data_IF_051792926058
#
_entry.id   IF_051792926058
#
_cell.length_a   1.000
_cell.length_b   1.000
_cell.length_c   1.000
_cell.angle_alpha   90.00
_cell.angle_beta   90.00
_cell.angle_gamma   90.00
#
_symmetry.space_group_name_H-M   'P 1'
#
loop_
_entity.id
_entity.type
_entity.pdbx_description
1 polymer ?
#
# COMPACT_ATOMS: atom_id res chain seq x y z
N UNK A 1 -11.09 -22.86 41.13
CA UNK A 1 -9.97 -22.99 39.59
C UNK A 1 -10.20 -21.61 39.34
N UNK A 2 -9.30 -20.79 39.46
CA UNK A 2 -9.59 -19.11 38.91
C UNK A 2 -8.96 -19.37 37.17
N UNK A 3 -10.47 -18.53 36.54
CA UNK A 3 -10.41 -18.51 35.45
C UNK A 3 -9.84 -17.91 34.96
N UNK A 4 -8.82 -18.56 33.91
CA UNK A 4 -7.86 -17.43 32.72
C UNK A 4 -8.73 -16.50 32.93
N UNK A 5 -8.05 -14.89 33.29
CA UNK A 5 -8.70 -13.49 32.90
C UNK A 5 -8.57 -13.63 31.12
N UNK A 6 -9.58 -12.75 30.85
CA UNK A 6 -9.91 -12.01 29.53
C UNK A 6 -8.27 -11.34 28.89
N UNK A 7 -7.40 -10.87 29.55
CA UNK A 7 -6.06 -10.93 29.09
C UNK A 7 -5.36 -11.68 28.71
N UNK A 8 -5.19 -12.58 29.59
CA UNK A 8 -4.27 -13.73 29.42
C UNK A 8 -5.16 -14.81 28.21
N UNK A 9 -5.88 -14.76 27.88
CA UNK A 9 -6.81 -15.27 26.68
C UNK A 9 -6.17 -14.60 25.11
N UNK A 10 -6.30 -13.05 25.56
CA UNK A 10 -6.04 -12.91 24.65
C UNK A 10 -4.56 -12.55 24.05
N UNK A 11 -3.54 -12.53 25.09
CA UNK A 11 -1.66 -12.98 25.05
C UNK A 11 -1.41 -14.10 24.13
N UNK A 12 -2.11 -15.18 24.48
CA UNK A 12 -2.18 -16.68 24.26
C UNK A 12 -3.03 -16.78 22.79
N UNK A 13 -3.66 -15.65 22.33
CA UNK A 13 -4.37 -15.59 20.74
C UNK A 13 -2.95 -14.90 20.17
N UNK A 14 -2.37 -14.17 20.59
CA UNK A 14 -0.90 -12.85 19.75
C UNK A 14 -0.33 -13.92 20.18
N UNK A 15 0.50 -14.75 20.87
CA UNK A 15 1.07 -15.94 20.82
C UNK A 15 1.39 -16.75 19.61
N UNK A 16 -0.02 -17.54 19.42
CA UNK A 16 -0.55 -18.34 18.03
C UNK A 16 -0.76 -17.61 16.93
N UNK A 17 -0.64 -16.16 17.00
CA UNK A 17 -1.06 -15.38 15.88
C UNK A 17 0.31 -14.71 15.24
N UNK A 18 1.53 -14.58 16.06
CA UNK A 18 3.01 -15.08 15.82
C UNK A 18 3.32 -16.10 14.71
N UNK A 19 3.33 -17.19 15.67
CA UNK A 19 3.37 -18.86 15.35
C UNK A 19 2.81 -18.90 13.71
N UNK A 20 1.30 -18.14 13.73
CA UNK A 20 0.80 -18.54 12.46
C UNK A 20 1.18 -17.62 11.04
N UNK A 21 1.88 -16.51 11.97
CA UNK A 21 2.78 -15.21 10.82
C UNK A 21 3.87 -15.77 10.64
N UNK A 22 4.87 -16.62 11.66
CA UNK A 22 5.78 -16.69 11.26
C UNK A 22 6.13 -18.46 10.46
N UNK A 23 4.63 -18.82 10.46
CA UNK A 23 4.79 -20.23 9.10
C UNK A 23 4.09 -19.61 8.06
N UNK A 24 3.47 -18.61 8.08
CA UNK A 24 2.69 -18.43 6.85
C UNK A 24 1.20 -18.70 6.56
N UNK A 25 0.79 -19.24 7.51
CA UNK A 25 -0.81 -20.16 7.37
C UNK A 25 -1.74 -18.95 7.69
N UNK A 26 -2.38 -18.76 6.12
CA UNK A 26 -3.34 -17.47 6.16
C UNK A 26 -4.89 -17.72 6.75
N UNK A 27 -5.02 -18.84 6.73
CA UNK A 27 -6.10 -19.64 7.79
C UNK A 27 -6.42 -19.55 8.65
N UNK A 28 -5.13 -19.87 9.29
CA UNK A 28 -5.28 -19.67 11.06
C UNK A 28 -5.58 -18.18 11.40
N UNK A 29 -4.12 -17.24 10.57
CA UNK A 29 -4.08 -15.91 10.92
C UNK A 29 -5.51 -15.29 10.68
N UNK A 30 -6.75 -15.51 9.95
CA UNK A 30 -7.67 -15.27 9.60
C UNK A 30 -8.33 -15.36 11.08
N UNK A 31 -8.71 -16.82 10.93
CA UNK A 31 -9.63 -17.07 12.64
C UNK A 31 -9.11 -16.61 13.48
N UNK A 32 -7.70 -16.29 13.69
CA UNK A 32 -7.26 -16.11 15.15
C UNK A 32 -7.41 -14.10 15.11
N UNK A 33 -7.03 -13.49 14.35
CA UNK A 33 -7.50 -12.02 13.95
C UNK A 33 -9.42 -12.20 15.05
N UNK A 34 -10.25 -13.07 13.58
CA UNK A 34 -11.26 -12.58 14.11
C UNK A 34 -11.77 -12.96 15.44
N UNK A 35 -11.03 -14.17 16.18
CA UNK A 35 -11.00 -14.41 17.87
C UNK A 35 -10.87 -13.52 18.35
N UNK A 36 -9.52 -12.84 17.97
CA UNK A 36 -9.53 -11.47 18.69
C UNK A 36 -10.18 -10.25 19.02
N UNK A 37 -10.59 -9.99 17.53
CA UNK A 37 -11.49 -8.90 17.67
C UNK A 37 -12.90 -9.16 18.82
N UNK A 38 -13.49 -10.71 18.63
CA UNK A 38 -14.49 -10.65 19.43
C UNK A 38 -13.81 -10.71 21.14
N UNK A 39 -12.98 -11.35 21.35
CA UNK A 39 -11.93 -10.96 22.70
C UNK A 39 -11.89 -9.40 22.99
N UNK A 40 -11.67 -8.99 22.28
CA UNK A 40 -11.72 -7.10 22.14
C UNK A 40 -12.57 -6.38 22.72
N UNK A 41 -13.83 -6.89 22.06
CA UNK A 41 -15.08 -6.29 21.78
C UNK A 41 -15.89 -7.16 23.34
N UNK A 42 -15.47 -7.96 24.28
CA UNK A 42 -15.92 -8.37 25.55
C UNK A 42 -15.37 -7.66 26.34
N UNK A 43 -13.90 -7.12 26.48
CA UNK A 43 -13.51 -5.98 26.88
C UNK A 43 -11.69 -6.09 27.23
N UNK A 44 -11.59 -6.27 26.42
CA UNK A 44 -9.75 -6.40 26.10
C UNK A 44 -9.28 -4.69 26.32
N UNK A 45 -8.33 -5.10 27.56
CA UNK A 45 -7.36 -3.10 27.82
C UNK A 45 -7.10 -2.90 26.45
N UNK A 46 -6.77 -1.51 26.30
CA UNK A 46 -6.67 -0.78 25.42
C UNK A 46 -5.26 -0.56 24.90
N UNK A 47 -4.44 -1.76 25.58
CA UNK A 47 -2.84 -1.59 24.87
C UNK A 47 -2.73 -2.73 24.03
N UNK A 48 -3.93 -3.85 24.64
CA UNK A 48 -4.05 -5.03 23.91
C UNK A 48 -5.03 -4.72 22.22
N UNK A 49 -5.50 -3.69 22.49
CA UNK A 49 -6.19 -3.03 21.25
C UNK A 49 -5.26 -2.82 20.36
N UNK A 50 -4.24 -1.53 20.61
CA UNK A 50 -3.29 -1.25 19.71
C UNK A 50 -2.32 -2.25 19.42
N UNK A 51 -2.10 -3.31 20.16
CA UNK A 51 -1.53 -4.15 19.45
C UNK A 51 -2.37 -5.31 18.56
N UNK A 52 -3.41 -5.42 18.30
CA UNK A 52 -4.24 -6.19 17.57
C UNK A 52 -4.38 -5.14 16.32
N UNK A 53 -4.27 -3.89 16.42
CA UNK A 53 -4.41 -3.27 15.18
C UNK A 53 -2.93 -3.06 14.33
N UNK A 54 -1.82 -3.09 15.21
CA UNK A 54 -0.82 -3.16 14.49
C UNK A 54 -0.18 -4.48 14.26
N UNK A 55 -0.62 -5.93 14.73
CA UNK A 55 -0.69 -7.00 13.72
C UNK A 55 -1.62 -6.56 12.65
N UNK A 56 -2.89 -6.40 12.50
CA UNK A 56 -3.58 -6.04 11.19
C UNK A 56 -2.95 -5.58 10.44
N UNK A 57 -2.40 -3.93 10.26
CA UNK A 57 -1.83 -3.54 9.44
C UNK A 57 -0.53 -4.00 8.77
N UNK A 58 -0.01 -5.25 9.58
CA UNK A 58 1.07 -5.94 9.08
C UNK A 58 0.51 -7.11 8.48
N UNK A 59 -0.69 -7.57 8.36
CA UNK A 59 -1.37 -8.74 7.97
C UNK A 59 -1.88 -8.00 6.65
N UNK A 60 -2.90 -6.99 6.42
CA UNK A 60 -3.22 -6.50 5.39
C UNK A 60 -1.91 -5.96 4.24
N UNK A 61 -0.87 -5.49 5.05
CA UNK A 61 0.08 -5.17 4.05
C UNK A 61 0.70 -6.71 3.12
N UNK A 62 0.77 -7.73 4.16
CA UNK A 62 1.00 -8.69 3.30
C UNK A 62 -0.33 -9.45 2.05
N UNK A 63 -0.77 -8.71 2.57
CA UNK A 63 -2.51 -9.34 1.67
C UNK A 63 -2.87 -8.39 0.18
N UNK A 64 -1.53 -7.54 -0.07
CA UNK A 64 -2.16 -6.37 -0.67
C UNK A 64 -3.10 -5.70 -0.33
N UNK A 65 -3.59 -4.86 0.78
CA UNK A 65 -4.94 -4.28 0.95
C UNK A 65 -4.06 -3.40 1.42
N UNK A 66 -3.32 -2.01 1.12
CA UNK A 66 -2.45 -1.11 1.60
C UNK A 66 -3.43 0.05 2.21
N UNK A 67 -4.52 0.06 1.65
CA UNK A 67 -5.29 0.66 1.91
C UNK A 67 -5.85 1.08 3.56
N UNK A 68 -6.34 -0.25 3.95
CA UNK A 68 -6.74 -0.58 5.13
C UNK A 68 -6.04 -0.51 6.04
N UNK A 69 -4.45 -0.97 5.70
CA UNK A 69 -3.17 -1.06 6.36
C UNK A 69 -2.50 0.38 6.46
N UNK A 70 -2.72 1.39 5.73
CA UNK A 70 -2.45 2.85 5.95
C UNK A 70 -3.24 3.23 6.83
N UNK A 71 -4.31 3.07 7.06
CA UNK A 71 -5.65 3.72 7.93
C UNK A 71 -5.01 3.37 9.66
N UNK A 72 -4.56 1.69 9.51
CA UNK A 72 -4.18 1.08 11.17
C UNK A 72 -3.01 1.88 11.32
N UNK A 73 -2.13 2.11 10.36
CA UNK A 73 -1.23 2.37 10.34
C UNK A 73 -0.78 3.66 11.04
N UNK A 74 -1.60 5.06 10.56
CA UNK A 74 -1.52 6.27 11.52
C UNK A 74 -2.39 6.31 12.59
N UNK A 75 -3.16 5.61 13.19
CA UNK A 75 -4.12 4.83 14.32
C UNK A 75 -3.21 4.53 15.18
N UNK A 76 -1.83 3.81 14.71
CA UNK A 76 -0.94 2.76 15.44
C UNK A 76 0.94 3.43 15.67
N UNK A 77 0.83 4.53 15.00
CA UNK A 77 2.17 4.84 14.79
C UNK A 77 2.06 5.77 16.31
N UNK A 78 1.58 6.60 17.04
CA UNK A 78 1.73 7.39 18.46
C UNK A 78 1.74 6.13 19.59
N UNK A 79 1.25 5.05 19.38
CA UNK A 79 0.93 4.44 20.49
C UNK A 79 1.66 2.98 20.46
N UNK A 80 2.46 2.41 19.58
CA UNK A 80 3.27 1.15 19.29
C UNK A 80 3.37 0.73 20.55
N UNK A 81 3.57 -0.11 20.80
CA UNK A 81 3.66 -0.99 21.68
C UNK A 81 3.79 -2.96 21.42
N UNK A 82 4.18 -3.06 20.52
CA UNK A 82 4.48 -4.43 20.46
C UNK A 82 5.88 -4.87 19.77
N UNK A 83 6.92 -4.28 20.36
CA UNK A 83 8.14 -4.90 20.18
C UNK A 83 8.77 -6.33 19.75
N UNK A 84 8.04 -7.08 20.42
CA UNK A 84 7.53 -8.50 19.92
C UNK A 84 7.58 -9.09 18.59
N UNK A 85 7.08 -7.94 17.91
CA UNK A 85 6.23 -8.27 16.57
C UNK A 85 7.46 -7.99 15.65
N UNK A 86 8.30 -6.45 15.67
CA UNK A 86 9.25 -6.21 15.04
C UNK A 86 9.87 -4.76 15.60
N UNK A 87 10.49 -4.54 15.05
CA UNK A 87 11.15 -2.86 15.72
C UNK A 87 10.28 -2.30 15.31
N UNK A 88 10.21 -1.21 16.04
CA UNK A 88 9.48 0.29 15.60
C UNK A 88 9.92 0.77 14.25
N UNK A 89 11.34 0.61 13.87
CA UNK A 89 12.11 0.80 12.31
C UNK A 89 11.25 0.40 11.75
N UNK A 90 11.31 -0.90 12.09
CA UNK A 90 10.80 -1.97 10.80
C UNK A 90 9.51 -1.66 10.85
N UNK A 91 8.28 -1.43 11.39
CA UNK A 91 7.26 -0.99 11.57
C UNK A 91 6.59 0.30 10.99
N UNK A 92 7.09 1.01 11.28
CA UNK A 92 7.39 2.52 10.25
C UNK A 92 7.82 2.24 8.90
N UNK A 93 8.71 1.57 8.81
CA UNK A 93 9.04 1.30 7.26
C UNK A 93 8.12 0.71 6.12
N UNK A 94 7.19 -0.33 7.02
CA UNK A 94 6.53 -1.37 6.43
C UNK A 94 4.92 0.01 6.30
N UNK A 95 4.64 0.60 7.44
CA UNK A 95 3.67 1.23 7.07
C UNK A 95 3.83 3.08 6.11
N UNK A 96 5.00 3.08 6.36
CA UNK A 96 5.83 4.17 5.36
C UNK A 96 5.39 3.99 3.78
N UNK A 97 5.43 2.68 3.67
CA UNK A 97 5.22 2.13 2.48
C UNK A 97 4.36 1.74 1.96
N UNK A 98 3.11 1.20 2.41
CA UNK A 98 1.54 1.37 2.54
C UNK A 98 1.15 2.73 2.63
N UNK A 99 1.35 3.72 2.97
CA UNK A 99 0.84 4.53 3.21
C UNK A 99 1.39 6.02 1.60
N UNK A 100 3.30 5.13 1.16
CA UNK A 100 3.03 5.80 -0.10
C UNK A 100 2.80 5.41 -1.28
N UNK A 101 1.86 4.31 -1.23
CA UNK A 101 1.55 3.62 -2.35
C UNK A 101 -0.63 4.39 -2.37
N UNK A 102 -0.73 4.22 -1.31
CA UNK A 102 -2.00 4.70 -1.17
C UNK A 102 -2.68 6.69 -1.06
N UNK A 103 -1.85 6.98 0.00
CA UNK A 103 -2.49 8.03 0.20
C UNK A 103 -1.89 9.27 -0.96
N UNK A 104 -2.61 10.49 -0.97
CA UNK A 104 -2.58 11.74 -1.68
C UNK A 104 -1.19 12.54 -1.42
N UNK A 105 -0.64 13.23 -2.13
CA UNK A 105 0.34 14.36 -1.96
C UNK A 105 0.56 14.94 -0.92
N UNK A 106 -0.70 15.52 -0.25
CA UNK A 106 -1.07 16.22 0.43
C UNK A 106 -1.10 15.34 2.08
N UNK A 107 -2.00 14.73 1.90
CA UNK A 107 -1.95 13.47 3.07
C UNK A 107 -0.45 13.10 4.18
N UNK A 108 -0.21 12.29 2.59
CA UNK A 108 1.52 11.87 3.04
C UNK A 108 2.13 13.20 3.75
N UNK A 109 2.86 14.31 3.31
CA UNK A 109 3.00 15.61 4.34
C UNK A 109 2.65 15.39 5.33
N UNK A 110 1.20 15.71 5.30
CA UNK A 110 1.19 15.92 6.77
C UNK A 110 1.18 14.46 7.95
N UNK A 111 0.75 13.58 7.33
CA UNK A 111 0.27 12.33 8.33
C UNK A 111 1.57 11.01 8.36
N UNK A 112 2.87 11.49 7.44
CA UNK A 112 4.12 10.53 7.48
C UNK A 112 5.52 11.45 7.75
N UNK A 113 5.52 12.41 6.94
CA UNK A 113 6.73 12.91 6.58
C UNK A 113 6.71 14.13 7.64
N UNK A 114 6.26 14.90 8.31
CA UNK A 114 5.71 15.88 9.42
C UNK A 114 6.00 14.93 10.74
N UNK A 115 5.37 13.56 10.85
CA UNK A 115 5.14 13.23 11.82
C UNK A 115 6.25 12.52 12.80
N UNK A 116 6.21 13.01 14.22
CA UNK A 116 7.29 13.15 15.06
C UNK A 116 7.61 11.15 15.22
N UNK A 117 7.06 11.15 15.53
CA UNK A 117 7.72 9.09 15.11
C UNK A 117 8.43 8.74 14.12
N UNK A 118 8.02 9.18 12.86
CA UNK A 118 8.35 9.02 12.01
C UNK A 118 9.97 9.58 11.71
N UNK A 119 9.42 11.11 12.06
CA UNK A 119 11.51 11.94 12.22
C UNK A 119 11.87 11.08 12.81
N UNK A 120 11.92 10.61 14.00
CA UNK A 120 13.09 10.01 14.87
C UNK A 120 13.68 8.67 14.31
N UNK A 121 12.67 7.86 13.62
CA UNK A 121 13.25 7.04 13.15
C UNK A 121 14.40 6.80 12.05
N UNK A 122 13.88 8.22 10.84
CA UNK A 122 14.26 8.48 9.39
C UNK A 122 15.72 8.10 9.70
N UNK A 123 16.76 8.38 11.06
CA UNK A 123 17.64 8.09 10.54
C UNK A 123 18.12 6.51 10.53
N UNK A 124 17.39 5.62 10.78
CA UNK A 124 17.52 4.45 10.71
C UNK A 124 17.20 3.52 8.96
N UNK A 125 16.56 4.64 8.59
CA UNK A 125 15.80 4.19 7.37
C UNK A 125 15.47 5.36 6.25
N UNK A 126 17.17 5.19 5.79
CA UNK A 126 17.23 6.72 4.77
C UNK A 126 16.73 6.59 3.57
N UNK A 127 16.52 5.87 3.00
CA UNK A 127 15.79 5.25 1.94
C UNK A 127 14.44 5.26 1.56
N UNK A 128 13.67 5.03 2.43
CA UNK A 128 12.66 5.12 2.37
C UNK A 128 11.95 6.47 2.29
N UNK A 129 12.52 7.25 3.52
CA UNK A 129 12.66 9.02 3.66
C UNK A 129 12.80 9.67 2.26
N UNK A 130 14.00 9.04 1.67
CA UNK A 130 14.34 10.06 0.70
C UNK A 130 13.44 9.69 -0.78
N UNK A 131 12.98 8.69 -0.59
CA UNK A 131 11.75 7.75 -1.53
C UNK A 131 10.88 9.16 -1.24
N UNK A 132 10.28 9.25 -0.13
CA UNK A 132 9.04 9.83 0.78
C UNK A 132 9.26 11.60 -0.25
N UNK A 133 10.36 11.93 0.60
CA UNK A 133 10.27 13.48 0.21
C UNK A 133 10.82 13.46 -1.16
N UNK A 134 11.41 12.97 -2.53
CA UNK A 134 11.94 13.16 -3.20
C UNK A 134 10.44 13.06 -4.07
N UNK A 135 9.35 11.97 -3.84
CA UNK A 135 8.07 12.35 -4.43
C UNK A 135 7.10 13.20 -4.21
N UNK A 136 7.49 13.98 -2.92
CA UNK A 136 6.78 14.91 -2.72
C UNK A 136 7.53 16.09 -2.92
N UNK A 137 8.43 16.30 -3.40
CA UNK A 137 9.36 17.58 -3.56
C UNK A 137 9.28 17.59 -5.57
N UNK A 138 8.96 16.10 -5.96
CA UNK A 138 8.99 16.36 -7.52
C UNK A 138 10.24 16.10 -8.24
N UNK A 139 11.26 15.80 -7.15
CA UNK A 139 12.72 15.25 -7.90
C UNK A 139 12.73 13.98 -8.23
N UNK A 140 12.10 14.05 -9.46
CA UNK A 140 11.83 12.28 -10.21
C UNK A 140 12.98 11.50 -10.15
N UNK A 141 14.22 12.13 -10.60
CA UNK A 141 15.18 10.85 -11.02
C UNK A 141 15.82 10.79 -9.27
N UNK A 142 15.77 11.19 -8.31
CA UNK A 142 16.02 11.28 -7.03
C UNK A 142 15.00 10.05 -6.25
N UNK A 143 13.92 10.10 -6.92
CA UNK A 143 12.89 9.01 -6.86
C UNK A 143 13.08 7.70 -6.95
N UNK A 144 13.77 7.66 -8.20
CA UNK A 144 14.23 5.99 -9.13
C UNK A 144 14.88 5.24 -8.57
N UNK A 145 15.94 6.31 -8.24
CA UNK A 145 17.24 5.85 -7.79
C UNK A 145 16.44 5.12 -6.05
N UNK A 146 16.06 6.23 -5.28
CA UNK A 146 15.47 5.49 -4.20
C UNK A 146 14.48 4.81 -4.11
N UNK A 147 13.83 4.67 -5.27
CA UNK A 147 12.78 3.27 -5.30
C UNK A 147 13.36 2.43 -5.65
N UNK A 148 14.74 1.99 -6.13
CA UNK A 148 15.42 0.93 -6.27
C UNK A 148 16.77 0.35 -5.49
N UNK A 149 16.60 1.11 -4.62
CA UNK A 149 17.41 1.21 -2.96
C UNK A 149 16.32 0.31 -2.04
N UNK A 150 15.08 0.81 -1.87
CA UNK A 150 14.15 0.64 -1.07
C UNK A 150 13.67 -0.39 -1.55
N UNK A 151 13.44 -1.31 -3.31
CA UNK A 151 12.94 -2.58 -3.70
C UNK A 151 14.24 -3.54 -3.23
N UNK A 152 15.67 -2.87 -2.88
CA UNK A 152 16.95 -4.33 -2.88
C UNK A 152 16.97 -4.09 -1.25
N UNK A 153 16.97 -3.46 -0.56
CA UNK A 153 17.12 -3.18 0.82
C UNK A 153 15.95 -3.73 1.80
N UNK A 154 14.75 -2.86 1.33
CA UNK A 154 13.57 -3.58 2.07
C UNK A 154 12.48 -4.38 1.73
N UNK A 155 12.46 -4.02 0.40
CA UNK A 155 11.07 -5.05 -0.17
C UNK A 155 11.64 -6.63 -0.12
N UNK A 156 12.67 -6.81 -0.99
CA UNK A 156 13.19 -8.17 -1.36
C UNK A 156 13.66 -9.04 0.10
N UNK A 157 13.76 -8.17 0.62
CA UNK A 157 14.57 -8.81 2.22
C UNK A 157 13.26 -9.42 3.43
N UNK A 158 12.55 -8.34 3.20
CA UNK A 158 11.09 -8.11 4.01
C UNK A 158 9.88 -9.86 3.57
N UNK A 159 9.84 -10.76 4.88
CA UNK A 159 9.27 -11.87 4.73
C UNK A 159 7.83 -11.64 4.39
N UNK A 160 7.37 -10.48 4.39
CA UNK A 160 6.01 -10.03 4.34
C UNK A 160 5.77 -9.37 2.82
N UNK A 161 6.41 -8.60 2.34
CA UNK A 161 6.46 -7.67 1.35
C UNK A 161 7.16 -8.56 0.05
N UNK A 162 8.11 -9.46 0.35
CA UNK A 162 8.92 -10.09 -1.01
C UNK A 162 8.15 -10.67 -1.88
N UNK A 163 7.07 -11.16 -1.64
CA UNK A 163 6.16 -11.66 -2.51
C UNK A 163 5.13 -10.87 -3.49
N UNK A 164 5.61 -9.55 -3.05
CA UNK A 164 4.72 -7.82 -3.48
C UNK A 164 5.34 -6.97 -4.18
N UNK A 165 7.03 -6.88 -4.07
CA UNK A 165 8.00 -6.32 -4.17
C UNK A 165 7.68 -5.64 -6.20
N UNK A 166 7.37 -6.69 -6.79
CA UNK A 166 7.11 -6.24 -8.61
C UNK A 166 5.67 -5.68 -8.31
N UNK A 167 4.52 -5.78 -7.66
CA UNK A 167 3.34 -4.66 -7.66
C UNK A 167 3.83 -3.84 -6.64
N UNK A 168 4.71 -3.40 -5.74
CA UNK A 168 4.82 -2.22 -5.37
C UNK A 168 5.22 -1.19 -6.39
N UNK A 169 6.43 -2.04 -6.69
CA UNK A 169 7.44 -0.54 -7.84
C UNK A 169 6.91 -0.31 -9.08
N UNK A 170 5.89 -1.54 -9.70
CA UNK A 170 4.99 -0.92 -10.35
C UNK A 170 3.91 0.66 -10.15
N UNK A 171 3.22 0.02 -8.88
CA UNK A 171 2.23 1.16 -8.53
C UNK A 171 3.00 2.50 -7.95
N UNK A 172 4.27 2.10 -7.81
CA UNK A 172 4.70 3.44 -7.12
C UNK A 172 5.77 4.51 -8.45
N UNK A 173 5.66 3.37 -9.54
CA UNK A 173 5.84 4.15 -10.67
C UNK A 173 4.79 4.60 -11.98
N UNK A 174 3.89 4.33 -11.48
CA UNK A 174 2.61 4.91 -12.33
C UNK A 174 2.28 5.90 -11.24
N UNK A 175 2.69 5.78 -10.34
CA UNK A 175 2.04 7.30 -9.49
C UNK A 175 2.95 8.51 -9.35
N UNK A 176 4.34 7.91 -9.62
CA UNK A 176 5.14 8.75 -10.33
C UNK A 176 4.73 9.95 -11.56
N UNK A 177 4.97 8.78 -12.60
CA UNK A 177 3.80 9.53 -14.19
C UNK A 177 3.07 10.15 -13.80
N UNK A 178 1.66 9.30 -13.16
CA UNK A 178 0.33 10.28 -13.03
C UNK A 178 0.84 11.74 -12.57
N UNK A 179 1.69 11.51 -11.48
CA UNK A 179 1.80 12.95 -10.71
C UNK A 179 2.36 13.96 -11.58
N UNK A 180 3.47 13.68 -12.59
CA UNK A 180 4.14 14.54 -13.44
C UNK A 180 2.89 15.13 -14.51
N UNK A 181 2.18 13.89 -14.90
CA UNK A 181 1.18 13.88 -16.34
C UNK A 181 0.18 14.86 -15.92
N UNK A 182 0.12 14.77 -14.05
CA UNK A 182 -1.47 15.69 -13.90
C UNK A 182 -1.38 16.96 -13.93
N UNK A 183 0.46 17.90 -14.19
CA UNK A 183 0.60 19.13 -14.01
C UNK A 183 -0.21 19.67 -15.63
N UNK A 184 0.19 18.69 -16.36
CA UNK A 184 0.47 19.24 -17.98
C UNK A 184 -0.48 18.34 -18.71
N UNK A 185 -1.31 19.20 -19.96
CA UNK A 185 -1.66 19.01 -20.70
C UNK A 185 -1.51 17.88 -21.90
N UNK A 186 -0.02 18.79 -22.39
CA UNK A 186 1.04 17.88 -23.23
C UNK A 186 2.49 17.90 -22.71
N UNK A 187 3.36 16.91 -22.84
CA UNK A 187 4.98 17.23 -22.84
C UNK A 187 5.74 16.51 -23.73
N UNK A 188 6.81 16.47 -24.17
CA UNK A 188 7.71 15.88 -25.09
C UNK A 188 7.92 14.59 -24.19
N UNK A 189 8.39 13.74 -24.80
CA UNK A 189 8.35 12.34 -24.24
C UNK A 189 10.19 12.70 -23.75
N UNK A 190 11.00 13.57 -24.74
CA UNK A 190 12.12 13.64 -24.05
C UNK A 190 12.51 14.63 -22.90
N UNK A 191 11.83 15.61 -22.52
CA UNK A 191 11.74 16.20 -21.53
C UNK A 191 10.99 15.18 -19.85
N UNK A 192 10.19 14.66 -20.06
CA UNK A 192 9.77 13.45 -19.65
C UNK A 192 10.47 12.22 -18.98
N UNK A 193 11.47 12.23 -19.70
CA UNK A 193 12.72 10.64 -19.69
C UNK A 193 13.92 11.62 -18.90
N UNK A 194 14.09 13.34 -19.39
CA UNK A 194 15.11 13.85 -18.91
C UNK A 194 14.70 14.12 -17.10
N UNK A 195 13.52 14.53 -16.75
CA UNK A 195 13.20 14.76 -15.98
C UNK A 195 13.18 13.55 -14.75
N UNK A 196 12.70 11.93 -15.32
CA UNK A 196 13.06 10.90 -14.63
C UNK A 196 14.50 10.05 -14.65
N UNK A 197 15.55 11.33 -15.30
CA UNK A 197 16.76 10.32 -15.66
C UNK A 197 16.93 8.87 -16.65
N UNK A 198 16.35 8.66 -17.34
CA UNK A 198 16.42 7.98 -18.16
C UNK A 198 16.13 7.71 -19.30
N UNK A 199 15.99 6.60 -20.29
CA UNK A 199 16.39 6.99 -21.61
C UNK A 199 14.61 7.25 -21.78
N UNK A 200 14.73 7.63 -23.35
CA UNK A 200 13.41 7.79 -24.24
C UNK A 200 12.85 6.72 -24.41
N UNK A 201 13.40 5.54 -25.14
CA UNK A 201 13.03 4.47 -25.30
C UNK A 201 11.96 3.54 -23.89
N UNK A 202 13.05 4.20 -22.54
CA UNK A 202 11.94 2.97 -21.51
C UNK A 202 11.23 3.91 -21.20
N UNK A 203 10.95 4.90 -21.27
CA UNK A 203 9.96 5.87 -21.18
C UNK A 203 8.48 5.09 -22.28
N UNK A 204 8.72 5.18 -23.61
CA UNK A 204 7.63 4.55 -24.51
C UNK A 204 7.47 3.50 -24.16
N UNK A 205 8.11 2.15 -23.51
CA UNK A 205 7.98 1.25 -23.11
C UNK A 205 6.94 1.30 -22.06
N UNK A 206 7.21 1.70 -20.60
CA UNK A 206 6.71 1.34 -19.98
C UNK A 206 4.99 2.36 -19.92
N UNK A 207 4.98 3.57 -20.48
CA UNK A 207 3.80 4.35 -20.91
C UNK A 207 2.85 3.76 -21.87
N UNK A 208 3.40 3.15 -22.76
CA UNK A 208 2.79 1.92 -23.57
C UNK A 208 1.84 0.71 -22.86
N UNK A 209 2.36 0.17 -21.92
CA UNK A 209 2.02 -0.44 -21.00
C UNK A 209 1.34 -0.40 -19.91
N UNK A 210 1.53 0.67 -19.49
CA UNK A 210 0.35 1.40 -18.60
C UNK A 210 -0.65 2.05 -19.18
N UNK A 211 -0.49 2.33 -20.50
CA UNK A 211 -1.97 3.02 -21.39
C UNK A 211 -2.51 2.06 -21.61
N UNK A 212 -2.30 0.85 -22.37
CA UNK A 212 -2.90 -0.30 -22.54
C UNK A 212 -3.43 -1.49 -21.33
N UNK A 213 -2.85 -0.82 -20.05
CA UNK A 213 -3.71 -1.52 -19.22
C UNK A 213 -4.79 -0.58 -18.52
N UNK A 214 -4.75 0.45 -19.21
CA UNK A 214 -5.92 1.84 -18.28
C UNK A 214 -5.59 2.24 -17.26
N UNK A 215 -4.56 1.97 -16.79
CA UNK A 215 -3.98 2.54 -15.56
C UNK A 215 -3.47 4.21 -15.64
N UNK A 216 -2.91 4.83 -16.75
CA UNK A 216 -2.32 6.17 -17.21
C UNK A 216 -3.19 6.39 -18.28
N UNK A 217 -4.32 7.70 -17.59
CA UNK A 217 -5.29 8.43 -18.82
C UNK A 217 -3.94 9.37 -19.85
N UNK A 218 -3.24 9.21 -20.75
CA UNK A 218 -2.71 9.07 -22.16
C UNK A 218 -2.27 8.89 -23.26
N UNK A 219 -2.18 9.75 -23.88
CA UNK A 219 -2.03 9.01 -25.65
C UNK A 219 -0.57 9.19 -25.50
N UNK A 220 -0.07 8.69 -26.11
CA UNK A 220 1.46 8.70 -27.00
C UNK A 220 1.20 9.10 -28.64
N UNK A 221 1.36 10.92 -28.67
CA UNK A 221 1.64 10.53 -30.37
C UNK A 221 3.29 10.13 -30.31
N UNK A 222 4.09 9.13 -31.09
CA UNK A 222 5.31 9.13 -31.53
C UNK A 222 5.72 9.35 -32.82
N UNK A 223 5.34 10.41 -33.24
CA UNK A 223 5.54 10.64 -34.46
C UNK A 223 5.70 11.86 -34.16
N UNK A 224 4.88 12.71 -33.87
CA UNK A 224 5.05 14.31 -32.94
C UNK A 224 6.58 13.98 -31.67
N UNK A 225 6.31 12.69 -30.95
CA UNK A 225 7.58 12.48 -29.81
C UNK A 225 6.34 13.44 -28.51
N UNK A 226 5.08 13.53 -28.46
CA UNK A 226 4.40 14.15 -27.54
C UNK A 226 3.24 12.75 -26.62
N UNK A 227 3.50 13.26 -25.36
CA UNK A 227 2.01 13.11 -24.82
C UNK A 227 1.08 13.92 -24.16
N UNK A 228 -0.30 13.58 -24.29
CA UNK A 228 -1.33 14.40 -24.06
C UNK A 228 -2.32 13.12 -23.16
N UNK A 229 -2.18 14.42 -22.26
CA UNK A 229 -3.18 13.55 -21.37
C UNK A 229 -4.81 14.20 -21.48
N UNK A 230 -5.34 12.85 -21.27
CA UNK A 230 -6.40 12.90 -21.64
C UNK A 230 -7.04 13.01 -19.94
N UNK A 231 -8.23 13.61 -19.39
CA UNK A 231 -8.50 13.58 -18.23
C UNK A 231 -10.39 13.34 -18.36
N UNK A 232 -10.72 11.53 -18.27
CA UNK A 232 -11.86 11.61 -18.20
C UNK A 232 -12.55 12.03 -17.32
N UNK A 233 -13.61 12.20 -17.74
CA UNK A 233 -15.12 12.63 -17.64
C UNK A 233 -15.67 11.59 -16.10
N UNK A 234 -15.57 12.37 -14.78
CA UNK A 234 -15.81 11.48 -13.16
C UNK A 234 -17.10 10.83 -13.29
N UNK A 235 -18.33 11.25 -14.43
CA UNK A 235 -19.08 10.65 -14.84
C UNK A 235 -19.13 8.99 -15.17
N UNK A 236 -18.07 9.08 -16.22
CA UNK A 236 -18.12 7.79 -17.28
C UNK A 236 -17.21 6.68 -16.91
N UNK A 237 -16.35 7.78 -15.48
CA UNK A 237 -15.54 6.35 -14.42
C UNK A 237 -16.99 5.81 -13.76
N UNK A 238 -17.37 6.76 -12.82
CA UNK A 238 -18.57 5.87 -12.49
C UNK A 238 -19.34 5.27 -12.75
N UNK A 239 -19.96 5.81 -13.89
CA UNK A 239 -20.87 4.81 -14.97
C UNK A 239 -20.21 3.06 -15.39
N UNK A 240 -18.79 3.23 -15.90
CA UNK A 240 -17.73 2.07 -16.03
C UNK A 240 -18.08 1.18 -14.93
N UNK A 241 -17.68 2.33 -13.80
CA UNK A 241 -17.69 1.31 -12.37
C UNK A 241 -18.63 0.53 -11.44
N UNK A 242 -20.01 0.98 -12.05
CA UNK A 242 -21.55 0.53 -11.68
C UNK A 242 -21.59 -0.31 -12.61
N UNK A 243 -21.29 -0.49 -13.85
CA UNK A 243 -21.62 -1.57 -14.79
C UNK A 243 -20.61 -2.83 -14.60
N UNK A 244 -19.32 -2.65 -14.01
CA UNK A 244 -18.14 -3.63 -13.65
C UNK A 244 -19.09 -4.08 -12.46
N UNK A 245 -19.62 -3.37 -11.50
CA UNK A 245 -20.00 -3.82 -10.02
C UNK A 245 -21.34 -4.68 -10.08
N UNK A 246 -22.16 -4.00 -11.22
CA UNK A 246 -23.69 -4.78 -11.46
C UNK A 246 -23.30 -5.54 -12.32
N UNK A 247 -22.53 -6.20 -12.99
CA UNK A 247 -22.52 -7.67 -13.78
C UNK A 247 -21.54 -8.51 -12.90
N UNK A 248 -20.85 -8.05 -12.07
CA UNK A 248 -20.47 -9.21 -10.54
C UNK A 248 -21.33 -9.70 -9.49
N UNK A 249 -22.55 -8.96 -9.48
CA UNK A 249 -23.59 -8.90 -8.92
C UNK A 249 -24.53 -9.59 -9.80
N UNK A 250 -24.70 -9.42 -10.58
CA UNK A 250 -25.69 -10.66 -11.72
C UNK A 250 -25.64 -11.87 -11.53
N UNK A 251 -23.80 -11.73 -12.06
CA UNK A 251 -23.31 -13.43 -12.24
C UNK A 251 -23.35 -14.22 -10.95
N UNK A 252 -23.00 -13.62 -9.72
CA UNK A 252 -23.14 -13.97 -8.41
C UNK A 252 -24.81 -14.52 -8.33
N UNK A 253 -25.65 -13.78 -8.41
CA UNK A 253 -27.27 -14.33 -8.16
C UNK A 253 -27.25 -14.86 -9.60
N UNK A 254 -27.12 -15.12 -10.79
CA UNK A 254 -27.89 -16.33 -11.32
C UNK A 254 -26.95 -17.32 -10.73
N UNK A 255 -25.59 -17.53 -10.37
CA UNK A 255 -25.07 -18.52 -9.64
C UNK A 255 -25.78 -19.34 -8.56
N UNK A 256 -26.08 -18.56 -8.07
CA UNK A 256 -27.04 -18.72 -6.74
C UNK A 256 -28.42 -19.47 -7.05
N UNK A 257 -28.88 -18.89 -7.87
CA UNK A 257 -30.35 -19.09 -8.30
C UNK A 257 -30.27 -20.31 -9.16
N UNK A 258 -29.23 -20.83 -9.69
CA UNK A 258 -28.92 -21.96 -10.50
C UNK A 258 -28.64 -22.91 -9.05
N UNK A 259 -28.43 -22.71 -8.09
CA UNK A 259 -27.88 -24.13 -7.29
C UNK A 259 -29.12 -24.00 -6.55
N UNK A 260 -30.10 -23.04 -6.15
CA UNK A 260 -31.13 -22.97 -5.55
C UNK A 260 -32.51 -23.90 -6.03
N UNK A 261 -32.31 -23.79 -7.36
CA UNK A 261 -33.85 -24.72 -8.34
C UNK A 261 -33.26 -25.88 -8.88
N UNK A 262 -31.90 -26.11 -8.45
CA UNK A 262 -31.51 -27.86 -8.16
C UNK A 262 -32.69 -28.41 -7.08
#
# INVERSE_FOLDING_TARGET
>A
RPTTTLNQKLDIVFGKLRLALFYYNPQIIQKEIERAHELVDKGGDWDRRNRLKAVECIWHCSQRQFKEASALFIECLSTFASPELMSMSEFVCHGALACAVVMSRADIKKKVIDAPEVVEVVGAIPNVDKMMRSLHDCRYADFFVALAEVETDHLKVSRYLNKHYHYFTREMRIRGYAQLLESYLSLTLKSMADSFGVTVEFIDKELSRFIAAGRLHCVIDKVGGIVVTNRPDTKNAQYQNTIKQGDLLLNRVQKLSGIVSM
#
